data_IF_150014421559
#
_entry.id   IF_150014421559
#
_cell.length_a   1.000
_cell.length_b   1.000
_cell.length_c   1.000
_cell.angle_alpha   90.00
_cell.angle_beta   90.00
_cell.angle_gamma   90.00
#
_symmetry.space_group_name_H-M   'P 1'
#
loop_
_entity.id
_entity.type
_entity.pdbx_description
1 polymer ?
#
# COMPACT_ATOMS: atom_id res chain seq x y z
N UNK A 1 14.19 13.08 -13.24
CA UNK A 1 14.27 11.40 -12.95
C UNK A 1 13.36 10.48 -13.30
N UNK A 2 13.50 9.86 -13.76
CA UNK A 2 12.17 9.20 -14.31
C UNK A 2 11.93 7.35 -13.01
N UNK A 3 10.96 7.83 -12.57
CA UNK A 3 10.35 6.83 -11.53
C UNK A 3 10.03 5.76 -12.15
N UNK A 4 10.10 4.37 -11.26
CA UNK A 4 9.45 3.13 -11.94
C UNK A 4 8.05 3.35 -11.04
N UNK A 5 7.39 2.90 -12.09
CA UNK A 5 6.10 3.14 -11.50
C UNK A 5 5.50 1.76 -11.15
N UNK A 6 4.98 1.27 -10.59
CA UNK A 6 3.95 0.39 -9.89
C UNK A 6 2.11 0.85 -9.42
N UNK A 7 1.68 -0.16 -9.84
CA UNK A 7 0.13 -0.29 -9.23
C UNK A 7 -0.82 -0.93 -9.11
N UNK A 8 -1.73 -1.31 -7.80
CA UNK A 8 -2.35 -2.27 -7.57
C UNK A 8 -3.19 -2.37 -8.88
N UNK A 9 -2.99 -3.09 -9.48
CA UNK A 9 -4.03 -3.57 -10.73
C UNK A 9 -5.39 -4.46 -10.76
N UNK A 10 -5.21 -4.30 -9.74
CA UNK A 10 -6.81 -5.38 -8.98
C UNK A 10 -7.65 -4.43 -9.07
N UNK A 11 -7.41 -3.01 -8.84
CA UNK A 11 -8.10 -2.22 -8.69
C UNK A 11 -8.67 -1.60 -10.30
N UNK A 12 -8.00 -2.27 -11.35
CA UNK A 12 -8.61 -2.76 -12.73
C UNK A 12 -9.49 -3.39 -13.14
N UNK A 13 -8.90 -4.97 -12.55
CA UNK A 13 -9.81 -6.01 -12.72
C UNK A 13 -9.44 -7.20 -11.71
N UNK A 14 -10.05 -7.90 -11.10
CA UNK A 14 -9.62 -8.69 -10.18
C UNK A 14 -8.74 -10.31 -10.45
N UNK A 15 -9.07 -10.27 -12.15
CA UNK A 15 -8.88 -11.40 -12.78
C UNK A 15 -7.08 -11.01 -13.44
N UNK A 16 -6.03 -12.21 -12.88
CA UNK A 16 -3.94 -11.53 -13.31
C UNK A 16 -3.98 -11.26 -14.62
N UNK A 17 -5.01 -11.88 -15.48
CA UNK A 17 -5.04 -11.85 -16.84
C UNK A 17 -4.94 -10.11 -17.33
N UNK A 18 -5.88 -9.48 -16.99
CA UNK A 18 -7.06 -8.32 -17.33
C UNK A 18 -6.11 -7.60 -16.37
N UNK A 19 -5.21 -7.82 -15.20
CA UNK A 19 -4.12 -6.82 -14.39
C UNK A 19 -3.08 -6.61 -15.44
N UNK A 20 -2.19 -7.89 -15.43
CA UNK A 20 -1.21 -7.93 -16.81
C UNK A 20 -1.63 -7.01 -17.59
N UNK A 21 -3.11 -7.38 -18.59
CA UNK A 21 -3.41 -6.37 -19.81
C UNK A 21 -2.98 -4.78 -19.35
N UNK A 22 -4.22 -4.07 -18.62
CA UNK A 22 -4.01 -2.92 -18.21
C UNK A 22 -3.07 -2.53 -17.76
N UNK A 23 -1.74 -3.04 -16.80
CA UNK A 23 -0.67 -2.65 -16.81
C UNK A 23 0.16 -2.55 -18.50
N UNK A 24 0.50 -3.59 -19.22
CA UNK A 24 1.12 -3.07 -20.42
C UNK A 24 0.53 -1.90 -21.11
N UNK A 25 -1.05 -2.05 -21.00
CA UNK A 25 -1.62 -0.88 -21.59
C UNK A 25 -1.17 0.12 -21.46
N UNK A 26 -0.68 0.41 -20.18
CA UNK A 26 -0.75 1.87 -19.83
C UNK A 26 0.81 1.55 -19.42
N UNK A 27 1.18 0.98 -20.08
CA UNK A 27 2.84 1.25 -19.92
C UNK A 27 3.55 1.50 -18.31
N UNK A 28 2.80 0.57 -17.20
CA UNK A 28 3.38 0.53 -15.85
C UNK A 28 4.02 -0.78 -16.03
N UNK A 29 5.05 -0.68 -15.33
CA UNK A 29 5.94 -1.85 -15.62
C UNK A 29 6.26 -2.87 -14.35
N UNK A 30 5.51 -2.68 -12.88
CA UNK A 30 5.74 -3.02 -11.76
C UNK A 30 4.22 -3.10 -11.02
N UNK A 31 4.18 -4.38 -10.16
CA UNK A 31 2.72 -4.34 -9.39
C UNK A 31 2.81 -4.21 -8.46
N UNK A 32 2.42 -3.58 -7.33
CA UNK A 32 2.37 -3.94 -6.09
C UNK A 32 1.47 -4.39 -5.70
N UNK A 33 1.39 -6.39 -5.64
CA UNK A 33 0.37 -7.46 -5.86
C UNK A 33 -0.39 -7.04 -4.18
N UNK A 34 -1.93 -7.25 -4.65
CA UNK A 34 -2.66 -7.29 -3.47
C UNK A 34 -3.88 -8.44 -3.97
N UNK A 35 -4.34 -8.60 -4.97
CA UNK A 35 -5.42 -9.34 -4.91
C UNK A 35 -5.03 -9.79 -6.66
N UNK A 36 -5.29 -11.40 -6.34
CA UNK A 36 -5.26 -12.33 -7.54
C UNK A 36 -6.40 -13.24 -8.05
N UNK A 37 -7.55 -13.45 -8.91
CA UNK A 37 -8.08 -14.05 -9.39
C UNK A 37 -9.16 -14.05 -8.10
N UNK A 38 -9.52 -13.15 -7.32
CA UNK A 38 -10.50 -13.25 -6.36
C UNK A 38 -9.86 -13.31 -4.95
N UNK A 39 -8.25 -13.80 -4.84
CA UNK A 39 -7.97 -14.10 -3.95
C UNK A 39 -7.09 -13.16 -3.17
N UNK A 40 -6.94 -12.59 -1.89
CA UNK A 40 -5.62 -11.67 -1.38
C UNK A 40 -4.36 -12.65 -1.62
N UNK A 41 -3.20 -11.53 -1.70
CA UNK A 41 -2.01 -12.38 -2.19
C UNK A 41 -1.45 -13.05 -0.94
N UNK A 42 -2.29 -12.78 0.65
CA UNK A 42 -1.34 -13.47 1.53
C UNK A 42 -2.14 -14.89 1.69
N UNK A 43 -3.13 -15.17 1.24
CA UNK A 43 -4.06 -16.74 1.18
C UNK A 43 -3.62 -17.51 -0.05
N UNK A 44 -3.09 -16.90 -1.23
CA UNK A 44 -2.71 -17.71 -2.46
C UNK A 44 -1.41 -18.81 -1.95
N UNK A 45 -1.50 -20.15 -3.02
CA UNK A 45 -0.50 -20.94 -2.36
C UNK A 45 0.57 -20.83 -3.50
N UNK A 46 1.78 -21.36 -2.63
CA UNK A 46 2.94 -21.35 -3.65
C UNK A 46 3.32 -21.87 -5.25
N UNK A 47 2.33 -22.32 -5.69
CA UNK A 47 2.06 -22.84 -6.85
C UNK A 47 1.46 -21.77 -7.54
N UNK A 48 0.63 -21.03 -7.36
CA UNK A 48 -0.31 -20.25 -7.63
C UNK A 48 0.33 -19.08 -7.51
N UNK A 49 1.19 -18.89 -7.06
CA UNK A 49 1.86 -17.46 -6.75
C UNK A 49 3.36 -18.06 -8.14
N UNK A 50 4.00 -18.93 -8.33
CA UNK A 50 4.77 -19.40 -9.26
C UNK A 50 3.96 -19.32 -10.90
N UNK A 51 2.68 -19.83 -10.68
CA UNK A 51 2.32 -19.54 -12.42
C UNK A 51 1.82 -18.11 -12.38
N UNK A 52 1.38 -17.24 -11.23
CA UNK A 52 1.54 -15.60 -11.72
C UNK A 52 2.84 -15.28 -12.08
N UNK A 53 4.03 -15.21 -11.37
CA UNK A 53 4.97 -15.32 -11.54
C UNK A 53 5.81 -15.38 -13.00
N UNK A 54 5.44 -16.50 -13.46
CA UNK A 54 5.77 -16.67 -14.62
C UNK A 54 4.92 -15.98 -15.77
N UNK A 55 3.67 -15.74 -15.33
CA UNK A 55 2.68 -14.53 -16.41
C UNK A 55 3.33 -13.51 -16.45
N UNK A 56 3.87 -13.30 -15.21
CA UNK A 56 4.51 -11.80 -15.38
C UNK A 56 5.42 -11.38 -15.74
N UNK A 57 6.45 -12.64 -15.87
CA UNK A 57 7.58 -12.50 -16.56
C UNK A 57 7.49 -12.60 -18.11
N UNK A 58 6.14 -13.57 -18.88
CA UNK A 58 6.30 -13.60 -19.99
C UNK A 58 5.40 -12.36 -20.88
N UNK A 59 5.17 -11.23 -19.71
CA UNK A 59 4.76 -10.42 -20.01
C UNK A 59 5.80 -8.35 -19.70
N UNK A 60 6.98 -9.44 -19.43
CA UNK A 60 8.09 -8.09 -19.25
C UNK A 60 7.61 -7.03 -17.88
N UNK A 61 6.74 -7.97 -16.95
CA UNK A 61 6.65 -6.96 -15.81
C UNK A 61 7.03 -7.61 -14.35
N UNK A 62 7.43 -6.70 -13.31
CA UNK A 62 7.97 -6.95 -12.07
C UNK A 62 7.06 -6.91 -10.82
N UNK A 63 6.84 -7.31 -9.84
CA UNK A 63 6.54 -6.93 -8.67
C UNK A 63 7.37 -6.73 -7.82
N UNK A 64 6.99 -5.25 -7.30
CA UNK A 64 7.42 -4.22 -6.79
C UNK A 64 7.63 -4.40 -5.02
N UNK A 65 6.06 -4.62 -4.50
CA UNK A 65 5.84 -5.03 -3.19
C UNK A 65 4.55 -5.79 -3.44
N UNK A 66 4.55 -6.81 -2.07
CA UNK A 66 3.32 -7.28 -1.68
C UNK A 66 2.38 -6.46 -1.25
N UNK A 67 1.17 -5.79 -1.79
CA UNK A 67 0.16 -5.45 -1.42
C UNK A 67 -0.42 -6.02 -0.55
N UNK A 68 -0.02 -6.58 1.29
CA UNK A 68 -0.34 -7.09 1.79
C UNK A 68 -1.11 -6.72 3.06
N UNK A 69 -2.30 -7.37 3.73
CA UNK A 69 -2.92 -7.23 5.01
C UNK A 69 -2.22 -7.41 6.32
N UNK A 70 -1.10 -7.42 6.58
CA UNK A 70 -0.52 -7.70 6.93
C UNK A 70 -0.25 -6.24 8.17
N UNK A 71 -0.63 -6.58 9.92
CA UNK A 71 -0.80 -5.85 10.79
C UNK A 71 -2.29 -5.00 10.43
N UNK A 72 -3.09 -5.22 9.67
CA UNK A 72 -4.49 -4.95 9.50
C UNK A 72 -5.43 -5.92 10.57
N UNK A 73 -4.96 -6.31 11.61
CA UNK A 73 -5.39 -6.95 12.70
C UNK A 73 -6.12 -6.42 14.09
N UNK A 74 -7.07 -6.64 14.93
CA UNK A 74 -7.22 -6.13 15.77
C UNK A 74 -6.56 -6.30 16.73
N UNK A 75 -5.96 -5.68 18.02
CA UNK A 75 -5.43 -5.78 19.45
C UNK A 75 -5.87 -7.20 19.78
N UNK A 76 -7.36 -7.40 19.49
CA UNK A 76 -7.92 -9.15 20.73
C UNK A 76 -7.77 -10.08 19.74
N UNK A 77 -7.18 -9.88 18.17
CA UNK A 77 -7.31 -10.93 17.13
C UNK A 77 -5.88 -11.78 17.92
N UNK A 78 -6.08 -13.35 16.72
CA UNK A 78 -5.26 -14.21 17.25
C UNK A 78 -4.03 -13.80 16.52
N UNK A 79 -2.90 -13.08 17.43
CA UNK A 79 -1.78 -12.82 16.74
C UNK A 79 -0.79 -13.96 16.11
N UNK A 80 -0.92 -15.03 16.92
CA UNK A 80 0.16 -16.33 15.97
C UNK A 80 0.18 -16.60 15.09
N UNK A 81 -1.78 -16.62 14.50
CA UNK A 81 -1.70 -17.01 13.41
C UNK A 81 -1.65 -16.03 12.15
N UNK A 82 -1.74 -14.74 12.43
CA UNK A 82 -1.26 -13.67 11.74
C UNK A 82 0.52 -13.20 11.47
N UNK A 83 1.09 -14.21 12.39
CA UNK A 83 2.49 -14.06 12.37
C UNK A 83 3.07 -15.38 11.20
N UNK A 84 2.24 -16.20 11.77
CA UNK A 84 2.63 -17.10 10.52
C UNK A 84 2.40 -17.09 9.04
N UNK A 85 0.93 -16.34 9.05
CA UNK A 85 0.34 -16.18 7.51
C UNK A 85 1.79 -15.08 7.12
N UNK A 86 2.45 -14.15 8.61
CA UNK A 86 3.55 -13.28 7.47
C UNK A 86 4.61 -14.04 6.68
N UNK A 87 4.66 -15.38 7.82
CA UNK A 87 6.13 -16.28 7.50
C UNK A 87 6.31 -16.70 5.83
N UNK A 88 4.47 -17.56 5.73
CA UNK A 88 4.58 -17.50 4.29
C UNK A 88 4.60 -16.46 3.37
N UNK A 89 3.86 -15.20 3.84
CA UNK A 89 4.49 -13.97 2.84
C UNK A 89 5.45 -13.84 2.74
N UNK A 90 6.87 -14.01 3.22
CA UNK A 90 8.11 -13.94 2.68
C UNK A 90 8.11 -15.01 1.73
N UNK A 91 7.60 -16.04 1.93
CA UNK A 91 7.95 -17.22 0.98
C UNK A 91 7.20 -16.61 -0.46
N UNK A 92 6.31 -16.17 -0.53
CA UNK A 92 5.48 -15.52 -1.74
C UNK A 92 6.55 -14.31 -2.09
N UNK A 93 6.79 -13.79 -1.25
CA UNK A 93 7.55 -12.53 -1.99
C UNK A 93 8.97 -13.32 -2.97
N UNK A 94 9.43 -14.12 -2.14
CA UNK A 94 10.45 -14.53 -2.59
C UNK A 94 10.36 -15.04 -3.89
N UNK A 95 8.99 -16.21 -4.49
CA UNK A 95 8.59 -17.07 -5.44
C UNK A 95 8.28 -15.96 -6.53
N UNK A 96 7.36 -14.20 -6.06
CA UNK A 96 7.04 -13.43 -6.89
C UNK A 96 8.70 -12.44 -7.27
N UNK A 97 9.30 -12.40 -6.98
CA UNK A 97 10.81 -11.66 -6.75
C UNK A 97 10.03 -10.08 -6.44
N UNK A 98 9.22 -10.28 -5.01
CA UNK A 98 9.14 -8.97 -4.74
C UNK A 98 9.91 -8.72 -3.61
N UNK A 99 10.84 -7.20 -3.53
CA UNK A 99 11.79 -6.57 -2.51
C UNK A 99 11.31 -6.22 -1.52
N UNK A 100 9.89 -5.91 -1.70
CA UNK A 100 8.90 -4.78 -0.40
C UNK A 100 7.80 -5.84 -0.30
N UNK A 101 7.82 -5.60 1.36
CA UNK A 101 6.56 -6.36 1.90
C UNK A 101 5.84 -4.79 2.20
N UNK A 102 4.60 -4.46 2.23
CA UNK A 102 4.12 -2.95 2.69
C UNK A 102 3.12 -3.90 3.87
N UNK A 103 2.85 -2.89 5.06
CA UNK A 103 2.14 -3.80 6.11
C UNK A 103 2.46 -2.38 6.97
N UNK A 104 0.94 -2.75 8.10
CA UNK A 104 0.32 -2.22 9.22
C UNK A 104 0.45 -1.83 10.36
N UNK A 105 0.44 -1.13 11.13
CA UNK A 105 0.56 -0.96 12.29
C UNK A 105 -0.48 -1.35 13.51
N UNK A 106 -1.33 -2.03 13.63
CA UNK A 106 -2.64 -2.72 13.71
C UNK A 106 -3.72 -1.75 14.02
N UNK A 107 -4.78 -2.29 14.11
CA UNK A 107 -5.93 -1.87 14.37
C UNK A 107 -5.98 -1.57 15.96
N UNK A 108 -6.47 0.11 16.34
CA UNK A 108 -6.45 -0.29 17.63
C UNK A 108 -7.67 1.02 17.66
N UNK A 109 -8.64 0.47 18.71
CA UNK A 109 -9.47 1.69 19.37
C UNK A 109 -9.52 3.18 19.37
N UNK A 110 -10.44 3.83 18.95
CA UNK A 110 -10.27 5.64 19.03
C UNK A 110 -9.68 5.85 20.34
N UNK A 111 -8.81 6.85 20.89
CA UNK A 111 -8.38 7.53 21.46
C UNK A 111 -7.63 6.16 22.42
N UNK A 112 -7.41 5.09 22.28
CA UNK A 112 -6.44 4.10 23.09
C UNK A 112 -4.94 3.75 22.59
N UNK A 113 -4.59 4.65 21.36
CA UNK A 113 -3.48 4.40 20.89
C UNK A 113 -2.32 4.05 22.01
N UNK A 114 -2.13 5.36 22.87
CA UNK A 114 -1.48 4.94 24.15
C UNK A 114 -1.68 3.55 24.80
N UNK A 115 -2.15 3.11 24.81
CA UNK A 115 -2.84 1.49 25.81
C UNK A 115 -2.12 0.28 25.19
N UNK A 116 -2.24 0.73 23.67
CA UNK A 116 -1.52 -0.66 22.77
C UNK A 116 -0.63 -0.36 22.51
N UNK A 117 0.25 1.18 22.60
CA UNK A 117 1.41 1.43 22.09
C UNK A 117 2.43 0.01 22.47
N UNK A 118 3.11 -0.55 23.57
CA UNK A 118 3.83 -1.49 23.70
C UNK A 118 3.35 -2.46 22.78
N UNK A 119 2.31 -3.52 22.83
CA UNK A 119 1.87 -4.56 21.99
C UNK A 119 2.08 -4.24 20.57
N UNK A 120 1.38 -3.08 20.29
CA UNK A 120 1.64 -2.64 18.38
C UNK A 120 3.54 -2.94 18.37
N UNK A 121 4.54 -2.51 19.26
CA UNK A 121 5.95 -2.38 18.81
C UNK A 121 6.18 -3.84 18.96
N UNK A 122 5.87 -4.54 20.06
CA UNK A 122 5.90 -6.07 21.18
C UNK A 122 5.78 -6.92 19.29
N UNK A 123 4.22 -6.52 18.54
CA UNK A 123 3.89 -7.34 17.40
C UNK A 123 4.53 -7.06 16.68
N UNK A 124 5.23 -5.04 15.98
CA UNK A 124 6.08 -5.24 14.73
C UNK A 124 7.43 -5.48 14.99
N UNK A 125 8.06 -6.04 16.32
CA UNK A 125 9.05 -6.42 16.50
C UNK A 125 9.40 -7.91 15.78
N UNK A 126 8.10 -8.84 16.56
CA UNK A 126 8.30 -10.36 15.70
C UNK A 126 7.74 -10.12 14.35
N UNK A 127 7.43 -9.11 13.88
CA UNK A 127 7.23 -9.54 11.95
C UNK A 127 8.63 -8.81 11.69
N UNK A 128 9.70 -7.99 12.50
CA UNK A 128 11.06 -7.62 12.24
C UNK A 128 11.95 -8.63 11.90
N UNK A 129 11.82 -8.87 13.10
CA UNK A 129 12.68 -10.52 13.53
C UNK A 129 12.44 -11.84 12.66
N UNK A 130 11.18 -11.98 11.92
CA UNK A 130 10.27 -12.99 11.52
C UNK A 130 11.47 -13.14 9.79
N UNK A 131 11.23 -11.55 9.54
CA UNK A 131 12.24 -11.60 7.97
C UNK A 131 13.70 -10.84 8.00
N UNK A 132 14.05 -10.93 9.35
CA UNK A 132 15.68 -10.40 9.53
C UNK A 132 16.90 -11.43 8.55
N UNK A 133 16.59 -12.65 7.98
CA UNK A 133 17.09 -13.30 7.49
C UNK A 133 16.78 -13.31 5.85
N UNK A 134 15.44 -12.81 5.55
CA UNK A 134 14.99 -12.54 3.86
C UNK A 134 15.90 -11.05 3.34
N UNK A 135 15.72 -11.28 2.23
CA UNK A 135 16.38 -9.88 1.14
C UNK A 135 15.08 -9.02 1.22
N UNK A 136 14.12 -9.20 1.99
CA UNK A 136 13.20 -8.46 1.91
C UNK A 136 12.86 -7.02 3.22
N UNK A 137 12.74 -5.73 2.23
CA UNK A 137 12.38 -4.63 2.96
C UNK A 137 11.09 -4.59 3.18
N UNK A 138 10.62 -4.34 4.75
CA UNK A 138 9.28 -4.14 5.31
C UNK A 138 9.10 -2.49 5.20
N UNK A 139 7.99 -2.23 5.12
CA UNK A 139 7.16 -1.01 4.32
C UNK A 139 6.00 -0.73 5.38
N UNK A 140 6.21 0.34 6.15
CA UNK A 140 5.34 0.71 6.74
C UNK A 140 4.35 1.69 6.38
N UNK A 141 2.61 1.41 6.07
CA UNK A 141 1.94 2.58 5.49
C UNK A 141 1.30 3.10 6.47
N UNK A 142 0.97 4.46 6.66
CA UNK A 142 0.20 5.05 7.28
C UNK A 142 -1.19 4.68 6.85
N UNK A 143 -1.88 4.55 7.47
CA UNK A 143 -3.13 4.28 7.40
C UNK A 143 -4.79 4.64 8.32
N UNK A 144 -5.78 5.23 7.94
CA UNK A 144 -6.57 5.30 9.08
C UNK A 144 -6.67 3.92 9.98
N UNK A 145 -7.41 4.22 11.37
CA UNK A 145 -7.73 3.52 12.69
C UNK A 145 -6.52 2.53 12.85
N UNK A 146 -5.39 2.47 12.35
CA UNK A 146 -4.28 1.53 12.99
C UNK A 146 -3.54 2.94 13.65
N UNK A 147 -2.34 2.00 14.46
CA UNK A 147 -1.78 2.91 15.51
C UNK A 147 -1.00 3.69 14.78
N UNK A 148 -0.20 3.80 13.66
CA UNK A 148 0.59 4.70 12.37
C UNK A 148 -0.63 5.38 11.62
N UNK A 149 -2.00 6.20 12.41
CA UNK A 149 -2.61 6.74 11.53
C UNK A 149 -2.49 8.32 11.39
N UNK A 150 -1.41 9.30 12.14
CA UNK A 150 -0.83 10.29 12.53
C UNK A 150 0.40 10.06 11.76
N UNK A 151 0.95 10.99 11.12
CA UNK A 151 2.39 11.34 11.07
C UNK A 151 3.40 11.06 12.13
N UNK A 152 3.08 11.98 13.71
CA UNK A 152 3.92 11.57 14.56
C UNK A 152 3.71 10.21 15.62
N UNK A 153 3.19 9.24 15.28
CA UNK A 153 3.08 8.00 15.38
C UNK A 153 4.24 6.98 14.29
N UNK A 154 4.03 7.23 13.27
CA UNK A 154 3.94 6.76 12.15
C UNK A 154 6.29 6.85 12.43
N UNK A 155 6.13 8.79 12.74
CA UNK A 155 7.43 9.18 13.15
C UNK A 155 8.41 8.09 14.36
N UNK A 156 7.44 7.99 15.23
CA UNK A 156 7.47 7.48 16.70
C UNK A 156 8.39 5.60 16.28
N UNK A 157 7.73 5.05 15.00
CA UNK A 157 7.47 3.58 14.40
C UNK A 157 8.75 3.67 14.03
N UNK A 158 9.30 4.40 13.17
CA UNK A 158 10.49 4.38 12.25
C UNK A 158 11.87 4.83 13.02
N UNK A 159 11.38 5.59 14.25
CA UNK A 159 12.55 5.87 15.39
C UNK A 159 12.96 4.70 15.57
N UNK A 160 11.96 3.98 16.43
CA UNK A 160 12.32 2.61 17.39
C UNK A 160 12.37 1.30 16.55
N UNK A 161 12.43 1.30 15.13
CA UNK A 161 12.56 0.28 14.04
C UNK A 161 13.23 0.91 12.88
N UNK A 162 14.48 1.63 12.40
CA UNK A 162 15.06 2.23 12.01
C UNK A 162 15.08 1.19 10.33
N UNK A 163 15.18 0.12 10.23
CA UNK A 163 15.04 -1.06 9.17
C UNK A 163 13.47 -1.23 8.71
N UNK A 164 12.11 -0.23 9.27
CA UNK A 164 11.24 -0.82 8.90
C UNK A 164 11.14 0.39 8.05
N UNK A 165 10.83 0.46 6.98
CA UNK A 165 10.66 1.82 6.07
C UNK A 165 9.35 2.26 6.18
N UNK A 166 9.04 3.63 5.58
CA UNK A 166 7.96 3.86 5.17
C UNK A 166 7.21 3.79 3.92
N UNK A 167 6.16 3.48 3.53
CA UNK A 167 5.52 4.06 2.43
C UNK A 167 4.59 5.26 2.78
N UNK A 168 4.49 6.05 2.19
CA UNK A 168 3.75 7.66 2.35
C UNK A 168 2.60 7.66 1.65
N UNK A 169 1.44 7.74 2.26
CA UNK A 169 0.23 7.98 1.54
C UNK A 169 -0.35 9.34 2.01
N UNK A 170 -0.78 10.21 0.66
CA UNK A 170 -1.31 10.93 1.35
C UNK A 170 -2.47 11.47 1.81
N UNK A 171 -3.56 10.75 0.53
CA UNK A 171 -4.71 10.68 1.33
C UNK A 171 -5.51 10.02 2.07
N UNK A 172 -4.17 9.25 2.75
CA UNK A 172 -4.66 8.41 4.03
C UNK A 172 -4.42 9.71 5.12
N UNK A 173 -3.37 10.46 5.26
CA UNK A 173 -3.19 11.29 5.89
C UNK A 173 -4.54 12.63 6.04
N UNK A 174 -5.14 12.82 4.73
CA UNK A 174 -5.87 13.82 4.78
C UNK A 174 -7.03 13.20 5.22
N UNK A 175 -7.48 12.01 5.28
CA UNK A 175 -8.76 11.50 5.79
C UNK A 175 -8.62 11.34 7.48
N UNK A 176 -7.10 11.39 8.31
CA UNK A 176 -6.44 11.39 9.56
C UNK A 176 -6.82 12.75 9.69
N UNK A 177 -7.28 14.04 9.21
CA UNK A 177 -7.05 15.61 9.82
C UNK A 177 -5.81 15.94 9.09
N UNK A 178 -4.74 15.21 8.75
CA UNK A 178 -3.30 15.79 9.13
C UNK A 178 -3.23 16.50 7.58
N UNK A 179 -2.05 17.43 7.82
CA UNK A 179 -1.65 18.34 6.72
C UNK A 179 -0.39 17.28 5.99
N UNK A 180 -0.56 17.21 5.04
CA UNK A 180 0.43 16.48 4.12
C UNK A 180 1.98 16.87 4.15
N UNK A 181 1.89 18.33 4.29
CA UNK A 181 3.66 18.49 4.21
C UNK A 181 3.80 18.37 5.43
N UNK A 182 3.13 18.94 6.43
CA UNK A 182 3.99 18.61 7.62
C UNK A 182 4.30 17.08 8.00
N UNK A 183 3.23 16.61 7.11
CA UNK A 183 3.42 14.90 7.69
C UNK A 183 5.00 14.22 6.81
N UNK A 184 4.80 14.82 5.63
CA UNK A 184 6.41 14.64 4.97
C UNK A 184 7.85 15.62 5.41
N UNK A 185 7.38 16.39 6.30
CA UNK A 185 8.65 16.87 6.69
C UNK A 185 8.93 15.99 7.68
N UNK A 186 8.19 15.34 8.40
CA UNK A 186 8.54 14.20 9.58
C UNK A 186 8.98 12.91 9.12
N UNK A 187 8.35 12.72 7.96
CA UNK A 187 8.72 11.47 7.85
C UNK A 187 9.67 11.16 6.72
N UNK A 188 9.72 12.12 5.20
CA UNK A 188 10.48 12.09 4.31
C UNK A 188 11.96 11.01 4.69
N UNK A 189 12.85 11.47 5.29
CA UNK A 189 13.93 10.43 5.96
C UNK A 189 13.65 8.67 6.12
N UNK A 190 12.81 8.45 6.40
CA UNK A 190 12.04 7.44 6.54
C UNK A 190 11.56 6.40 4.99
N UNK A 191 10.93 7.07 4.25
CA UNK A 191 10.23 7.07 2.69
C UNK A 191 11.24 5.98 1.98
N UNK A 192 10.50 5.44 1.58
CA UNK A 192 11.15 3.81 0.63
C UNK A 192 10.17 3.98 -0.69
N UNK A 193 8.63 4.66 -0.46
CA UNK A 193 7.86 4.50 -1.80
C UNK A 193 7.07 5.53 -1.73
N UNK A 194 6.43 6.25 -2.43
CA UNK A 194 4.63 6.56 -2.37
C UNK A 194 3.40 5.71 -3.24
N UNK A 195 2.50 5.63 -2.26
CA UNK A 195 1.54 5.53 -2.65
C UNK A 195 0.79 7.27 -3.67
N UNK A 196 0.26 7.05 -4.70
CA UNK A 196 0.03 7.81 -5.00
C UNK A 196 -1.34 7.81 -5.09
N UNK A 197 -2.45 8.44 -4.18
CA UNK A 197 -3.74 8.64 -4.26
C UNK A 197 -3.97 9.86 -3.58
N UNK A 198 -4.72 10.59 -3.94
CA UNK A 198 -4.95 12.19 -3.93
C UNK A 198 -6.81 12.50 -2.79
N UNK A 199 -7.00 13.31 -1.84
CA UNK A 199 -8.28 13.07 -1.91
C UNK A 199 -8.72 14.71 -1.11
N UNK A 200 -9.97 15.19 -1.23
CA UNK A 200 -10.44 16.43 -0.85
C UNK A 200 -10.64 16.47 0.60
N UNK A 201 -10.88 17.83 1.69
CA UNK A 201 -11.20 17.97 2.46
C UNK A 201 -11.91 17.11 2.72
N UNK A 202 -13.22 16.50 2.33
CA UNK A 202 -13.91 16.05 3.11
C UNK A 202 -13.44 14.25 2.97
N UNK A 203 -12.51 13.92 2.87
CA UNK A 203 -11.80 12.60 2.38
C UNK A 203 -12.46 11.71 1.04
N UNK A 204 -13.08 12.61 0.21
CA UNK A 204 -13.59 11.93 -1.05
C UNK A 204 -12.47 12.09 -1.57
N UNK A 205 -11.71 10.36 -2.30
CA UNK A 205 -10.55 10.14 -3.35
C UNK A 205 -11.18 10.90 -4.45
N UNK A 206 -10.25 11.20 -4.71
CA UNK A 206 -10.25 12.02 -6.21
C UNK A 206 -8.59 11.70 -7.22
N UNK A 207 -8.55 11.55 -8.61
CA UNK A 207 -7.33 11.99 -9.04
C UNK A 207 -6.18 12.49 -8.44
N UNK A 208 -4.97 11.90 -8.99
CA UNK A 208 -3.59 12.59 -8.46
C UNK A 208 -3.49 14.41 -9.35
N UNK A 209 -3.32 15.53 -8.21
CA UNK A 209 -3.06 16.56 -8.17
C UNK A 209 -4.50 17.12 -8.71
N UNK A 210 -5.87 16.34 -8.08
CA UNK A 210 -7.23 17.13 -8.07
C UNK A 210 -7.58 17.32 -6.63
N UNK A 211 -6.77 16.88 -5.18
CA UNK A 211 -6.85 16.98 -4.10
C UNK A 211 -6.09 17.78 -3.29
N UNK A 212 -6.21 17.67 -2.37
CA UNK A 212 -5.72 18.88 -0.98
C UNK A 212 -4.59 17.53 -0.99
N UNK A 213 -3.75 16.51 -1.12
CA UNK A 213 -2.50 15.90 -1.37
C UNK A 213 -1.21 16.56 -1.33
N UNK A 214 -0.98 17.65 -2.06
CA UNK A 214 0.01 18.75 -2.27
C UNK A 214 0.97 17.98 -2.83
N UNK A 215 0.64 16.88 -3.61
CA UNK A 215 1.60 15.70 -4.44
C UNK A 215 2.50 16.15 -5.70
N UNK A 216 2.31 17.42 -6.46
CA UNK A 216 3.16 18.32 -7.06
C UNK A 216 4.69 18.68 -6.41
N UNK A 217 4.47 19.24 -4.76
CA UNK A 217 4.92 19.65 -4.03
C UNK A 217 5.83 18.26 -3.46
N UNK A 218 5.39 17.34 -2.99
CA UNK A 218 5.77 16.06 -2.70
C UNK A 218 6.88 15.35 -3.42
N UNK A 219 6.29 15.17 -4.70
CA UNK A 219 7.05 14.86 -5.67
C UNK A 219 8.18 15.22 -6.25
N UNK A 220 8.05 16.96 -5.86
CA UNK A 220 9.49 17.78 -5.95
C UNK A 220 10.64 17.29 -4.48
N UNK A 221 10.27 16.73 -3.99
CA UNK A 221 11.13 16.59 -2.54
C UNK A 221 11.20 15.10 -2.62
N UNK A 222 10.72 14.43 -2.93
CA UNK A 222 10.91 12.63 -3.13
C UNK A 222 11.99 12.78 -3.94
N UNK A 223 13.37 11.63 -3.35
CA UNK A 223 14.14 10.93 -3.90
C UNK A 223 14.41 9.59 -4.35
N UNK A 224 13.03 8.61 -3.50
CA UNK A 224 13.27 7.78 -3.97
C UNK A 224 12.75 6.97 -5.37
N UNK A 225 12.66 6.31 -5.50
CA UNK A 225 12.88 5.60 -7.06
C UNK A 225 11.17 4.99 -7.59
N UNK A 226 10.57 5.14 -6.86
CA UNK A 226 8.80 4.53 -7.15
C UNK A 226 8.08 4.91 -6.66
N UNK A 227 7.04 4.82 -7.55
CA UNK A 227 5.30 5.46 -7.02
C UNK A 227 4.61 4.53 -7.36
N UNK A 228 4.00 3.62 -6.71
CA UNK A 228 2.72 3.21 -6.70
C UNK A 228 1.13 3.76 -6.53
N UNK A 229 0.83 3.41 -7.32
CA UNK A 229 -0.36 4.29 -7.96
C UNK A 229 -1.71 3.21 -7.21
N UNK A 230 -1.81 3.94 -6.10
CA UNK A 230 -3.73 3.12 -5.59
C UNK A 230 -4.78 4.11 -5.95
N UNK A 231 -5.79 4.23 -6.86
CA UNK A 231 -6.79 5.01 -6.91
C UNK A 231 -7.71 5.21 -6.00
N UNK A 232 -8.11 4.29 -6.08
CA UNK A 232 -9.45 4.13 -5.06
C UNK A 232 -10.39 4.74 -6.18
N UNK A 233 -10.86 5.04 -7.39
CA UNK A 233 -11.42 5.45 -8.12
C UNK A 233 -12.65 4.78 -8.54
N UNK A 234 -12.67 3.59 -7.98
CA UNK A 234 -14.15 2.71 -8.42
C UNK A 234 -13.90 1.21 -7.01
N UNK A 235 -15.33 0.98 -6.81
CA UNK A 235 -15.48 -0.24 -6.31
C UNK A 235 -14.68 -1.16 -6.80
N UNK A 236 -14.22 -2.04 -6.66
CA UNK A 236 -13.31 -3.62 -7.61
C UNK A 236 -13.45 -4.52 -6.17
N UNK A 237 -13.37 -5.69 -6.84
CA UNK A 237 -13.49 -6.92 -5.98
C UNK A 237 -12.37 -6.62 -5.25
N UNK A 238 -13.28 -7.07 -3.54
CA UNK A 238 -12.32 -7.23 -2.08
C UNK A 238 -12.09 -5.70 -1.83
N UNK A 239 -12.88 -4.72 -2.37
CA UNK A 239 -12.23 -3.15 -1.39
C UNK A 239 -13.33 -3.07 -0.07
N UNK A 240 -14.91 -3.79 -0.13
CA UNK A 240 -15.00 -4.39 1.10
C UNK A 240 -14.17 -4.58 2.24
N UNK A 241 -13.30 -5.57 1.55
CA UNK A 241 -12.46 -5.97 2.71
C UNK A 241 -11.34 -5.37 3.26
N UNK A 242 -11.15 -4.12 2.67
CA UNK A 242 -9.70 -3.03 2.79
C UNK A 242 -9.99 -2.37 3.67
N UNK A 243 -11.54 -2.11 4.22
CA UNK A 243 -12.28 -0.90 4.99
C UNK A 243 -12.75 -1.57 5.97
N UNK A 244 -12.46 -1.35 7.35
CA UNK A 244 -13.07 -1.87 8.38
C UNK A 244 -14.82 -1.40 8.79
N UNK A 245 -14.67 -0.11 8.50
CA UNK A 245 -15.98 0.50 8.87
C UNK A 245 -16.74 1.72 8.06
N UNK A 246 -15.57 2.61 7.29
CA UNK A 246 -16.17 3.32 6.59
C UNK A 246 -15.42 3.50 5.07
N UNK A 247 -17.11 3.43 4.08
CA UNK A 247 -16.44 3.51 2.79
C UNK A 247 -15.66 4.47 2.15
N UNK A 248 -14.99 4.42 1.11
CA UNK A 248 -14.06 5.18 0.82
C UNK A 248 -15.10 6.26 -0.46
N UNK A 249 -15.27 7.57 -0.05
CA UNK A 249 -15.82 8.35 -0.37
C UNK A 249 -15.23 8.56 -2.10
N UNK A 250 -15.98 8.57 -2.73
CA UNK A 250 -15.07 8.63 -4.07
C UNK A 250 -15.42 10.01 -4.94
N UNK A 251 -14.65 10.98 -5.16
CA UNK A 251 -15.03 12.12 -5.72
C UNK A 251 -15.28 12.31 -7.28
N UNK A 252 -15.09 10.87 -8.10
CA UNK A 252 -15.87 11.15 -9.21
C UNK A 252 -16.45 9.51 -9.72
N UNK A 253 -17.15 9.87 -10.86
CA UNK A 253 -17.90 8.22 -11.85
C UNK A 253 -17.23 8.23 -12.65
N UNK A 254 -16.72 6.46 -12.97
CA UNK A 254 -16.17 6.17 -14.30
C UNK A 254 -16.89 4.78 -14.42
N UNK A 255 -17.17 4.56 -15.83
CA UNK A 255 -18.00 3.86 -16.48
C UNK A 255 -17.58 2.53 -16.01
N UNK A 256 -16.09 2.10 -15.81
CA UNK A 256 -15.71 0.74 -15.22
C UNK A 256 -14.59 1.26 -14.35
N UNK A 257 -13.96 0.04 -13.89
CA UNK A 257 -12.75 -0.15 -13.03
C UNK A 257 -11.52 -0.02 -13.49
N UNK A 258 -11.71 -0.22 -14.95
CA UNK A 258 -10.73 -0.10 -15.87
C UNK A 258 -10.26 1.30 -16.55
N UNK A 259 -11.10 1.75 -16.45
CA UNK A 259 -11.77 3.15 -17.00
C UNK A 259 -11.26 4.13 -15.63
N UNK A 260 -11.43 3.95 -14.96
CA UNK A 260 -10.65 4.59 -13.47
C UNK A 260 -9.52 4.49 -13.30
N UNK A 261 -8.82 3.25 -13.60
CA UNK A 261 -7.64 3.04 -13.15
C UNK A 261 -7.16 3.65 -14.33
N UNK A 262 -6.88 3.93 -15.78
CA UNK A 262 -6.49 4.35 -17.29
C UNK A 262 -6.28 5.95 -16.45
N UNK A 263 -7.64 6.02 -16.17
CA UNK A 263 -7.83 7.81 -15.57
C UNK A 263 -6.53 8.58 -14.74
N UNK A 264 -6.61 7.59 -13.78
CA UNK A 264 -5.54 6.89 -12.88
C UNK A 264 -3.48 7.02 -13.15
N UNK A 265 -3.66 6.58 -14.29
CA UNK A 265 -2.49 6.79 -14.90
C UNK A 265 -1.98 7.50 -15.17
N UNK A 266 -2.97 8.28 -16.48
CA UNK A 266 -2.93 9.26 -17.05
C UNK A 266 -2.49 10.51 -16.01
N UNK A 267 -3.30 10.92 -14.80
CA UNK A 267 -3.36 11.87 -13.59
C UNK A 267 -1.94 11.63 -13.34
N UNK A 268 -1.59 10.74 -12.79
CA UNK A 268 0.20 10.72 -12.23
C UNK A 268 1.02 11.01 -13.54
N UNK A 269 0.78 10.66 -14.80
CA UNK A 269 1.90 10.88 -15.79
C UNK A 269 2.00 12.73 -16.14
N UNK A 270 0.65 13.38 -15.71
CA UNK A 270 0.71 14.21 -15.80
C UNK A 270 1.27 15.12 -14.87
N UNK A 271 1.52 14.56 -13.49
CA UNK A 271 2.81 15.21 -12.54
C UNK A 271 4.37 15.23 -12.65
N UNK A 272 5.07 13.62 -13.16
CA UNK A 272 5.98 13.25 -13.27
C UNK A 272 6.61 13.32 -14.73
#
# INVERSE_FOLDING_TARGET
>A
MSFKLAAFADEADGRISHQIKAMTENGVSFLEIRGVDGQNISEITPEKAKEVRKQLDDAGLGVWSLGSPYGKTGMGDGFEDHLESFRRGLELADILGARHIRMFSFYVPSGEQEKYREEVFRRLACFIEAAKNSDVILCHENEKGIYGDMAVRCAEIHREFPQLKAVFDPANFIQCGQDTVKAWEMLSPYVEYMHIKDAMADGSVVPAGKGIGNLPYLLSQYKGEALTLEPHLSVFDGFDKLEADEKTKMGYCYPSSRAAFDAAVNALKELI
#
